data_IF_216196081508
#
_entry.id   IF_216196081508
#
_cell.length_a   1.000
_cell.length_b   1.000
_cell.length_c   1.000
_cell.angle_alpha   90.00
_cell.angle_beta   90.00
_cell.angle_gamma   90.00
#
_symmetry.space_group_name_H-M   'P 1'
#
loop_
_entity.id
_entity.type
_entity.pdbx_description
1 polymer ?
#
# COMPACT_ATOMS: atom_id res chain seq x y z
N UNK A 1 -24.05 28.03 -33.96
CA UNK A 1 -25.54 27.69 -34.22
C UNK A 1 -25.55 26.51 -32.95
N UNK A 2 -26.27 26.75 -31.81
CA UNK A 2 -26.78 26.39 -30.76
C UNK A 2 -27.55 25.13 -30.98
N UNK A 3 -27.32 23.79 -31.11
CA UNK A 3 -28.50 23.15 -31.33
C UNK A 3 -29.29 22.53 -29.88
N UNK A 4 -30.55 22.85 -30.22
CA UNK A 4 -31.41 22.78 -29.01
C UNK A 4 -31.42 21.34 -28.58
N UNK A 5 -31.68 20.61 -27.72
CA UNK A 5 -31.48 19.16 -27.24
C UNK A 5 -33.27 18.97 -27.50
N UNK A 6 -32.93 17.51 -28.22
CA UNK A 6 -34.08 16.96 -28.71
C UNK A 6 -35.36 16.66 -27.93
N UNK A 7 -36.51 17.09 -27.57
CA UNK A 7 -37.29 16.81 -26.81
C UNK A 7 -37.80 15.64 -26.27
N UNK A 8 -37.26 14.92 -27.31
CA UNK A 8 -37.44 12.72 -27.27
C UNK A 8 -35.81 12.24 -26.42
N UNK A 9 -34.81 12.94 -26.13
CA UNK A 9 -33.30 13.04 -25.16
C UNK A 9 -33.98 13.22 -24.03
N UNK A 10 -34.69 14.48 -23.68
CA UNK A 10 -34.79 14.91 -22.36
C UNK A 10 -35.96 13.74 -21.86
N UNK A 11 -37.11 13.19 -22.28
CA UNK A 11 -37.60 12.05 -22.42
C UNK A 11 -36.84 10.61 -21.72
N UNK A 12 -35.77 10.99 -22.45
CA UNK A 12 -35.34 9.51 -22.08
C UNK A 12 -34.37 9.22 -21.21
N UNK A 13 -34.13 10.72 -21.06
CA UNK A 13 -32.84 10.78 -19.51
C UNK A 13 -33.76 11.11 -18.12
N UNK A 14 -34.98 11.38 -18.42
CA UNK A 14 -35.69 11.45 -17.28
C UNK A 14 -36.33 9.89 -16.78
N UNK A 15 -36.77 8.83 -18.26
CA UNK A 15 -36.83 7.72 -17.99
C UNK A 15 -35.78 6.74 -17.49
N UNK A 16 -34.67 7.38 -17.80
CA UNK A 16 -33.58 6.44 -17.29
C UNK A 16 -33.24 7.05 -15.53
N UNK A 17 -33.41 7.97 -14.90
CA UNK A 17 -33.36 8.78 -14.10
C UNK A 17 -34.02 7.73 -12.78
N UNK A 18 -35.54 7.63 -13.18
CA UNK A 18 -36.73 6.73 -12.54
C UNK A 18 -36.15 5.21 -12.01
N UNK A 19 -35.38 5.07 -12.50
CA UNK A 19 -35.17 3.64 -12.46
C UNK A 19 -34.08 2.97 -11.31
N UNK A 20 -33.33 4.23 -10.50
CA UNK A 20 -32.49 4.00 -9.36
C UNK A 20 -33.12 4.77 -8.05
N UNK A 21 -34.23 4.20 -7.94
CA UNK A 21 -34.82 4.95 -6.57
C UNK A 21 -35.66 3.65 -6.41
N UNK A 22 -35.07 2.69 -6.24
CA UNK A 22 -35.75 0.85 -5.12
C UNK A 22 -34.90 0.33 -5.06
N UNK A 23 -34.63 0.51 -3.30
CA UNK A 23 -34.40 -0.92 -2.24
C UNK A 23 -34.16 -0.07 -1.29
N UNK A 24 -34.80 0.33 -0.06
CA UNK A 24 -34.80 0.25 1.28
C UNK A 24 -35.59 0.10 1.62
N UNK A 25 -36.37 -0.91 1.76
CA UNK A 25 -37.70 -1.41 2.54
C UNK A 25 -37.09 -1.53 4.12
N UNK A 26 -37.56 -0.68 5.00
CA UNK A 26 -37.21 -0.98 6.35
C UNK A 26 -37.86 -2.42 6.89
N UNK A 27 -37.54 -2.76 7.34
CA UNK A 27 -37.78 -4.46 7.88
C UNK A 27 -37.60 -4.06 9.98
N UNK A 28 -39.32 -3.70 9.85
CA UNK A 28 -38.98 -3.63 11.83
C UNK A 28 -39.15 -4.66 12.54
N UNK A 29 -37.92 -5.38 12.93
CA UNK A 29 -37.23 -6.89 13.87
C UNK A 29 -38.08 -6.17 15.44
N UNK A 30 -38.53 -7.25 16.04
CA UNK A 30 -38.93 -7.18 17.39
C UNK A 30 -37.70 -6.77 18.10
N UNK A 31 -38.06 -5.69 19.28
CA UNK A 31 -36.95 -5.75 20.66
C UNK A 31 -37.02 -7.15 21.57
N UNK A 32 -35.85 -7.59 21.57
CA UNK A 32 -35.20 -8.49 22.73
C UNK A 32 -34.30 -7.27 23.61
N UNK A 33 -34.71 -7.29 24.97
CA UNK A 33 -33.58 -6.73 25.76
C UNK A 33 -33.13 -7.60 26.21
N UNK A 34 -31.97 -7.45 26.51
CA UNK A 34 -30.64 -7.91 27.37
C UNK A 34 -28.92 -7.37 26.92
N UNK A 35 -28.70 -6.85 27.93
CA UNK A 35 -27.85 -6.22 28.60
C UNK A 35 -26.78 -5.49 28.10
N UNK A 36 -26.76 -3.98 28.46
CA UNK A 36 -25.60 -3.02 27.90
C UNK A 36 -23.84 -3.52 27.89
N UNK A 37 -23.52 -3.75 26.70
CA UNK A 37 -21.97 -4.60 26.63
C UNK A 37 -21.67 -3.07 25.65
N UNK A 38 -20.71 -2.45 26.34
CA UNK A 38 -19.54 -1.11 25.73
C UNK A 38 -19.08 -1.84 24.04
N UNK A 39 -19.63 -1.24 23.44
CA UNK A 39 -19.39 -0.95 21.92
C UNK A 39 -17.97 -0.86 21.95
N UNK A 40 -17.16 -1.97 21.95
CA UNK A 40 -15.47 -1.59 21.07
C UNK A 40 -15.76 -1.84 20.12
N UNK A 41 -15.11 -0.38 19.19
CA UNK A 41 -15.14 -0.34 17.90
C UNK A 41 -14.08 -1.34 17.11
N UNK A 42 -14.79 -2.16 17.13
CA UNK A 42 -13.53 -3.58 16.16
C UNK A 42 -12.69 -2.59 14.78
N UNK A 43 -11.90 -2.20 15.15
CA UNK A 43 -10.87 -1.92 13.58
C UNK A 43 -10.72 -3.17 12.78
N UNK A 44 -10.89 -3.73 11.75
CA UNK A 44 -10.31 -4.62 11.47
C UNK A 44 -9.38 -5.19 11.18
N UNK A 45 -9.10 -6.07 12.42
CA UNK A 45 -7.87 -7.01 12.58
C UNK A 45 -6.88 -6.96 11.52
N UNK A 46 -5.80 -6.12 11.86
CA UNK A 46 -4.79 -6.27 11.26
C UNK A 46 -4.28 -7.59 11.46
N UNK A 47 -3.95 -8.22 10.55
CA UNK A 47 -3.06 -9.95 10.63
C UNK A 47 -1.85 -9.58 11.01
N UNK A 48 -2.14 -10.46 12.09
CA UNK A 48 -0.53 -10.22 13.08
C UNK A 48 0.87 -10.24 12.18
N UNK A 49 1.48 -9.42 12.08
CA UNK A 49 2.80 -9.75 11.66
C UNK A 49 3.27 -10.14 12.55
N UNK A 50 4.63 -10.97 11.82
CA UNK A 50 5.02 -12.04 13.08
C UNK A 50 6.23 -10.99 13.87
N UNK A 51 5.99 -11.34 15.09
CA UNK A 51 7.30 -10.52 16.02
C UNK A 51 8.92 -10.71 15.37
N UNK A 52 9.38 -9.68 15.65
CA UNK A 52 10.91 -9.32 14.91
C UNK A 52 11.52 -10.69 15.87
N UNK A 53 12.38 -11.37 14.94
CA UNK A 53 13.72 -11.78 15.89
C UNK A 53 14.38 -11.04 17.14
N UNK A 54 15.27 -11.35 18.38
CA UNK A 54 15.63 -10.36 19.00
C UNK A 54 17.09 -9.69 18.23
N UNK A 55 17.16 -8.52 18.19
CA UNK A 55 18.06 -7.36 18.21
C UNK A 55 17.76 -7.46 16.50
N UNK A 56 16.26 -7.56 16.06
CA UNK A 56 16.02 -7.57 14.36
C UNK A 56 14.81 -6.16 14.41
N UNK A 57 14.28 -6.45 13.14
CA UNK A 57 13.20 -5.31 13.04
C UNK A 57 12.78 -6.01 11.43
N UNK A 58 11.60 -5.80 11.31
CA UNK A 58 10.86 -6.12 10.01
C UNK A 58 10.59 -4.85 9.42
N UNK A 59 10.51 -4.65 8.29
CA UNK A 59 10.10 -3.73 6.71
C UNK A 59 8.59 -4.58 6.48
N UNK A 60 7.78 -3.28 6.32
CA UNK A 60 6.44 -3.67 5.71
C UNK A 60 6.19 -2.49 5.16
N UNK A 61 5.15 -2.98 3.87
CA UNK A 61 4.66 -1.58 2.71
C UNK A 61 3.25 -2.34 1.67
N UNK A 62 2.98 -1.36 0.97
CA UNK A 62 2.60 -1.85 -0.58
C UNK A 62 3.00 -1.46 -1.51
N UNK A 63 2.82 -1.94 -2.66
CA UNK A 63 3.68 -1.34 -3.82
C UNK A 63 2.40 -1.29 -4.61
N UNK A 64 1.94 -0.01 -5.55
CA UNK A 64 1.15 0.50 -6.62
C UNK A 64 1.63 0.91 -7.36
N UNK A 65 0.93 0.76 -8.41
CA UNK A 65 1.34 1.57 -9.84
C UNK A 65 0.69 2.43 -10.06
N UNK A 66 2.26 3.71 -10.29
CA UNK A 66 1.20 5.15 -10.50
C UNK A 66 0.54 4.92 -12.07
N UNK A 67 0.13 4.29 -13.15
CA UNK A 67 -0.52 4.26 -14.12
C UNK A 67 -1.66 3.81 -13.78
N UNK A 68 -1.29 2.40 -13.56
CA UNK A 68 -3.05 2.08 -12.93
C UNK A 68 -3.46 2.51 -11.44
N UNK A 69 -2.58 2.74 -11.00
CA UNK A 69 -3.39 3.03 -9.31
C UNK A 69 -3.51 1.42 -8.75
N UNK A 70 -3.74 0.21 -9.27
CA UNK A 70 -3.91 -0.66 -8.76
C UNK A 70 -2.49 -1.58 -7.95
N UNK A 71 -2.94 -2.34 -7.16
CA UNK A 71 -1.38 -3.38 -6.42
C UNK A 71 -0.59 -3.84 -7.28
N UNK A 72 0.77 -3.78 -7.29
CA UNK A 72 1.36 -4.81 -8.51
C UNK A 72 2.19 -5.87 -7.64
N UNK A 73 1.68 -7.15 -7.88
CA UNK A 73 1.62 -8.37 -7.08
C UNK A 73 3.02 -9.12 -7.92
N UNK A 74 3.80 -10.15 -6.98
CA UNK A 74 5.24 -10.77 -7.50
C UNK A 74 6.34 -9.68 -8.05
N UNK A 75 6.15 -8.57 -7.22
CA UNK A 75 7.60 -7.78 -7.57
C UNK A 75 8.59 -7.99 -6.37
N UNK A 76 9.34 -8.11 -6.51
CA UNK A 76 10.34 -8.01 -5.14
C UNK A 76 10.94 -6.28 -5.19
N UNK A 77 10.83 -6.48 -3.49
CA UNK A 77 11.46 -5.44 -2.64
C UNK A 77 12.79 -5.70 -2.08
N UNK A 78 13.70 -4.55 -2.14
CA UNK A 78 14.68 -4.95 -1.82
C UNK A 78 15.10 -3.83 -1.11
N UNK A 79 16.20 -4.15 0.34
CA UNK A 79 16.29 -3.53 1.43
C UNK A 79 17.93 -2.70 1.11
N UNK A 80 18.62 -1.88 0.58
CA UNK A 80 19.41 -1.24 0.20
C UNK A 80 20.33 -0.81 1.53
N UNK A 81 21.27 -1.10 2.21
CA UNK A 81 21.61 -0.18 2.79
C UNK A 81 21.76 0.84 3.29
N UNK A 82 22.08 2.22 4.12
CA UNK A 82 22.64 3.01 3.77
C UNK A 82 23.82 3.18 4.39
N UNK A 83 24.72 3.92 3.94
CA UNK A 83 25.96 4.31 4.35
C UNK A 83 25.91 5.79 4.68
N UNK A 84 26.59 6.33 5.83
CA UNK A 84 26.92 7.79 5.96
C UNK A 84 28.31 7.90 6.33
N UNK A 85 28.84 9.37 6.07
CA UNK A 85 30.05 10.03 6.32
C UNK A 85 29.35 11.39 6.57
N UNK A 86 29.12 11.94 7.56
CA UNK A 86 28.36 12.92 8.16
C UNK A 86 27.25 13.50 7.63
N UNK A 87 27.06 14.52 6.57
CA UNK A 87 25.97 14.90 6.08
C UNK A 87 25.76 14.35 4.47
N UNK A 88 27.18 13.04 4.38
CA UNK A 88 26.69 12.37 2.92
C UNK A 88 26.10 11.19 3.57
N UNK A 89 25.61 10.36 2.57
CA UNK A 89 25.29 9.50 2.41
C UNK A 89 25.38 8.78 1.16
N UNK A 90 25.37 7.04 1.15
CA UNK A 90 25.51 6.49 -0.16
C UNK A 90 24.60 5.26 0.09
N UNK A 91 23.93 4.60 -0.70
CA UNK A 91 23.20 3.56 0.11
C UNK A 91 24.12 2.10 -1.14
N UNK A 92 24.28 0.86 -0.65
CA UNK A 92 24.42 -0.28 -0.97
C UNK A 92 23.77 -1.32 -1.19
N UNK A 93 23.59 -1.59 -2.60
CA UNK A 93 22.33 -2.68 -3.29
C UNK A 93 23.34 -3.72 -3.66
N UNK A 94 23.34 -4.91 -3.02
CA UNK A 94 23.73 -6.36 -2.74
C UNK A 94 22.81 -7.14 -3.43
N UNK A 95 23.02 -7.46 -4.78
CA UNK A 95 21.31 -8.63 -5.30
C UNK A 95 21.75 -10.18 -4.56
N UNK A 96 22.20 -10.25 -4.27
CA UNK A 96 22.53 -11.80 -3.81
C UNK A 96 22.17 -11.52 -1.88
N UNK A 97 22.67 -10.65 -1.36
CA UNK A 97 22.86 -10.59 0.04
C UNK A 97 21.55 -9.46 0.70
N UNK A 98 21.29 -8.39 0.24
CA UNK A 98 20.36 -7.25 0.13
C UNK A 98 18.84 -8.10 0.65
N UNK A 99 18.85 -7.95 1.77
CA UNK A 99 17.04 -8.79 2.85
C UNK A 99 15.99 -8.06 1.69
N UNK A 100 15.00 -8.87 1.35
CA UNK A 100 13.91 -8.71 0.69
C UNK A 100 12.91 -9.44 0.87
N UNK A 101 11.94 -8.81 -0.12
CA UNK A 101 10.64 -9.98 -0.11
C UNK A 101 9.70 -9.64 -1.43
N UNK A 102 9.22 -10.17 -1.70
CA UNK A 102 8.11 -10.43 -2.72
C UNK A 102 6.48 -9.87 -2.45
N UNK A 103 6.18 -8.70 -3.72
CA UNK A 103 4.76 -8.52 -2.92
C UNK A 103 3.85 -9.79 -3.59
N UNK A 104 2.67 -9.68 -2.41
CA UNK A 104 1.79 -10.23 -2.61
C UNK A 104 0.50 -10.54 -3.64
N UNK A 105 -0.52 -10.26 -3.91
CA UNK A 105 -1.66 -10.67 -4.73
C UNK A 105 -2.07 -8.83 -4.50
N UNK A 106 -2.08 -8.09 -3.31
CA UNK A 106 -2.93 -6.98 -3.09
C UNK A 106 -1.19 -5.96 -3.18
N UNK A 107 -0.46 -6.34 -3.25
CA UNK A 107 0.55 -5.80 -3.35
C UNK A 107 1.59 -5.18 -2.50
N UNK A 108 1.25 -5.63 -0.90
CA UNK A 108 1.65 -5.94 0.15
C UNK A 108 3.10 -6.85 0.20
N UNK A 109 4.34 -6.56 0.85
CA UNK A 109 5.23 -7.13 0.98
C UNK A 109 5.47 -7.15 2.32
N UNK A 110 6.63 -8.21 3.25
CA UNK A 110 7.09 -8.62 4.17
C UNK A 110 8.51 -8.33 4.25
N UNK A 111 9.48 -7.85 4.77
CA UNK A 111 10.90 -8.08 4.78
C UNK A 111 11.10 -8.84 6.49
N UNK A 112 11.54 -9.85 6.93
CA UNK A 112 11.16 -9.40 8.00
C UNK A 112 12.60 -10.17 8.61
N UNK A 113 12.83 -10.08 10.08
CA UNK A 113 13.99 -10.15 10.57
C UNK A 113 15.44 -9.58 10.35
N UNK A 114 15.45 -8.57 9.58
CA UNK A 114 17.21 -7.41 9.55
C UNK A 114 17.35 -6.77 9.87
N UNK A 115 18.49 -6.25 9.84
CA UNK A 115 19.37 -5.34 11.09
C UNK A 115 18.58 -4.35 11.33
N UNK A 116 18.58 -3.41 12.62
CA UNK A 116 18.06 -2.24 12.65
C UNK A 116 19.17 -0.95 12.24
N UNK A 117 18.77 -0.68 11.22
CA UNK A 117 19.79 0.21 10.28
C UNK A 117 18.33 0.90 9.25
N UNK A 118 19.43 2.31 9.20
CA UNK A 118 18.78 2.77 7.66
C UNK A 118 19.34 2.18 6.42
N UNK A 119 17.86 2.17 5.79
CA UNK A 119 17.54 1.26 4.85
C UNK A 119 16.76 2.30 3.65
N UNK A 120 17.41 2.22 2.05
CA UNK A 120 17.36 2.77 0.90
C UNK A 120 16.04 1.20 0.21
N UNK A 121 14.50 1.84 -0.16
CA UNK A 121 14.01 0.54 -0.70
C UNK A 121 13.91 0.62 -2.67
N UNK A 122 14.45 -0.59 -2.74
CA UNK A 122 14.32 -0.67 -4.48
C UNK A 122 13.31 -1.77 -4.93
N UNK A 123 12.34 -1.09 -5.54
CA UNK A 123 11.25 -2.21 -6.22
C UNK A 123 11.72 -2.40 -7.35
N UNK A 124 11.41 -3.75 -8.03
CA UNK A 124 11.51 -4.25 -9.07
C UNK A 124 13.19 -4.80 -9.29
N UNK A 125 13.26 -5.42 -10.20
CA UNK A 125 14.71 -6.55 -10.56
C UNK A 125 15.47 -5.44 -10.95
N UNK A 126 16.86 -5.49 -10.12
CA UNK A 126 18.11 -4.79 -10.74
C UNK A 126 18.42 -5.28 -12.03
N UNK A 127 18.35 -6.29 -12.58
CA UNK A 127 18.75 -7.01 -13.58
C UNK A 127 17.62 -6.43 -14.92
N UNK A 128 16.07 -5.62 -14.45
CA UNK A 128 15.55 -5.61 -15.43
C UNK A 128 15.07 -4.57 -14.94
N UNK A 129 13.91 -3.85 -14.74
CA UNK A 129 13.01 -2.52 -14.24
C UNK A 129 13.05 -2.71 -12.89
N UNK A 130 14.09 -1.75 -12.50
CA UNK A 130 13.28 -0.86 -11.20
C UNK A 130 13.02 0.01 -10.90
N UNK A 131 12.59 0.88 -9.42
CA UNK A 131 12.71 2.30 -9.13
C UNK A 131 13.17 2.20 -7.61
N UNK A 132 14.25 2.97 -7.54
CA UNK A 132 14.25 3.80 -6.20
C UNK A 132 13.71 4.53 -6.15
N UNK A 133 13.19 4.14 -4.38
CA UNK A 133 11.67 4.80 -3.94
C UNK A 133 12.82 6.05 -3.29
N UNK A 134 11.65 7.36 -3.83
CA UNK A 134 12.18 8.88 -3.43
C UNK A 134 11.13 9.48 -2.88
N UNK A 135 11.87 10.74 -1.93
CA UNK A 135 11.56 11.41 -0.90
C UNK A 135 10.62 12.67 -2.14
N UNK A 136 10.09 13.68 -1.69
CA UNK A 136 9.79 15.01 -1.95
C UNK A 136 10.49 15.13 -2.65
N UNK A 137 11.76 15.46 -2.10
CA UNK A 137 12.99 16.39 -3.01
C UNK A 137 13.78 15.81 -4.29
N UNK A 138 12.92 14.43 -4.40
CA UNK A 138 13.37 13.24 -5.53
C UNK A 138 14.98 12.82 -5.45
N UNK A 139 15.33 12.48 -4.32
CA UNK A 139 16.31 11.40 -3.51
C UNK A 139 15.83 10.54 -3.21
N UNK A 140 17.06 9.03 -3.13
CA UNK A 140 16.57 8.24 -2.59
C UNK A 140 16.08 8.35 -1.37
N UNK A 141 14.64 7.80 -0.63
CA UNK A 141 14.13 8.41 0.74
C UNK A 141 14.70 6.90 1.84
N UNK A 142 15.73 7.58 2.72
CA UNK A 142 16.10 6.73 3.64
C UNK A 142 14.95 6.35 4.93
N UNK A 143 15.03 5.26 5.39
CA UNK A 143 13.94 5.20 6.25
C UNK A 143 14.74 3.89 7.41
N UNK A 144 14.97 4.50 8.40
CA UNK A 144 15.21 4.52 10.13
C UNK A 144 14.90 2.94 10.43
N UNK A 145 14.61 2.36 10.84
CA UNK A 145 14.16 1.38 11.89
C UNK A 145 14.97 1.07 13.09
N UNK A 146 14.21 0.18 13.69
CA UNK A 146 14.66 0.24 15.52
C UNK A 146 14.14 -1.06 15.91
N UNK A 147 15.33 -1.46 16.65
CA UNK A 147 15.02 -3.00 17.23
C UNK A 147 13.79 -3.50 17.78
N UNK A 148 13.21 -4.59 17.47
CA UNK A 148 11.95 -5.10 18.02
C UNK A 148 10.63 -4.50 17.27
N UNK A 149 10.93 -3.54 16.22
CA UNK A 149 9.46 -3.10 15.81
C UNK A 149 9.68 -3.60 14.40
N UNK A 150 8.11 -3.30 13.34
CA UNK A 150 8.11 -3.75 12.63
C UNK A 150 7.78 -2.16 11.72
N UNK A 151 8.29 -1.61 11.36
CA UNK A 151 8.55 -0.65 10.28
C UNK A 151 7.49 -0.71 8.71
N UNK A 152 6.31 -0.04 9.08
CA UNK A 152 5.32 -0.18 8.03
C UNK A 152 5.41 1.38 7.45
N UNK A 153 6.38 1.27 5.95
CA UNK A 153 6.62 2.27 5.31
C UNK A 153 5.52 2.96 4.31
N UNK A 154 3.94 2.49 4.63
CA UNK A 154 3.11 2.88 3.71
C UNK A 154 2.54 2.38 2.83
N UNK A 155 2.10 2.66 1.35
CA UNK A 155 2.03 2.50 0.03
C UNK A 155 3.32 3.35 -0.98
N UNK A 156 3.77 2.37 -1.19
CA UNK A 156 5.14 2.92 -2.71
C UNK A 156 4.47 2.98 -3.45
N UNK A 157 4.33 4.26 -4.46
CA UNK A 157 3.72 4.30 -5.63
C UNK A 157 5.29 4.09 -6.33
N UNK A 158 4.82 3.23 -7.57
CA UNK A 158 5.92 3.29 -8.61
C UNK A 158 5.59 3.34 -9.85
N UNK A 159 6.58 3.61 -10.89
CA UNK A 159 6.54 4.16 -12.26
C UNK A 159 7.00 2.17 -13.12
N UNK A 160 6.71 1.57 -12.89
CA UNK A 160 7.26 -0.06 -13.16
C UNK A 160 6.32 -0.67 -14.31
N UNK A 161 6.85 0.08 -15.79
CA UNK A 161 6.12 -1.42 -16.87
C UNK A 161 6.61 -2.62 -16.57
N UNK A 162 5.86 -3.80 -15.92
CA UNK A 162 5.93 -5.07 -15.46
C UNK A 162 5.43 -5.80 -16.75
N UNK A 163 5.88 -6.79 -17.61
CA UNK A 163 5.42 -7.52 -18.75
C UNK A 163 4.38 -8.26 -17.91
#
# INVERSE_FOLDING_TARGET
MKRKPSILFLLFLGLLLTLFLGACKSQATPTITAPENTAVTTDPAETPFPTPEAEKTSVTGRVLSTVTGEPISNILVRLARVVRDGERAAFVLEDAFSPGGMTDTNGYFIVPNVDAIEYVLVVGDVYGQYQIVEGEDGRAKPWATTVGEVLNVGDLKVDLTIP
#
